data_IF_698888123965
#
_entry.id   IF_698888123965
#
_cell.length_a   1.000
_cell.length_b   1.000
_cell.length_c   1.000
_cell.angle_alpha   90.00
_cell.angle_beta   90.00
_cell.angle_gamma   90.00
#
_symmetry.space_group_name_H-M   'P 1'
#
loop_
_entity.id
_entity.type
_entity.pdbx_description
1 polymer ?
#
# COMPACT_ATOMS: atom_id res chain seq x y z
N UNK A 1 -12.22 26.53 -4.14
CA UNK A 1 -12.47 27.27 -3.01
C UNK A 1 -12.17 28.62 -3.13
N UNK A 2 -12.93 29.77 -2.40
CA UNK A 2 -12.70 30.89 -2.89
C UNK A 2 -11.51 31.61 -1.37
N UNK A 3 -11.01 32.32 -1.71
CA UNK A 3 -10.26 32.79 -0.23
C UNK A 3 -11.33 33.65 0.38
N UNK A 4 -10.40 34.13 1.72
CA UNK A 4 -11.02 34.84 2.41
C UNK A 4 -11.83 36.41 2.22
N UNK A 5 -10.93 37.10 1.14
CA UNK A 5 -11.87 38.25 0.39
C UNK A 5 -12.56 37.55 -0.26
N UNK A 6 -12.26 36.87 -1.19
CA UNK A 6 -13.65 36.62 -2.13
C UNK A 6 -14.77 36.47 -1.37
N UNK A 7 -14.60 35.19 -0.73
CA UNK A 7 -15.99 35.27 -0.03
C UNK A 7 -16.83 36.76 0.89
N UNK A 8 -15.83 37.43 1.43
CA UNK A 8 -16.28 38.87 1.58
C UNK A 8 -17.22 39.67 0.62
N UNK A 9 -16.04 39.49 -0.49
CA UNK A 9 -16.81 40.21 -1.77
C UNK A 9 -18.26 39.32 -2.18
N UNK A 10 -18.60 38.07 -1.80
CA UNK A 10 -19.19 37.56 -2.89
C UNK A 10 -20.37 38.25 -1.33
N UNK A 11 -20.48 37.73 -0.45
CA UNK A 11 -21.34 38.54 0.44
C UNK A 11 -21.73 40.04 -0.36
N UNK A 12 -21.09 41.15 -0.08
CA UNK A 12 -20.98 42.42 -1.01
C UNK A 12 -22.15 42.42 -2.12
N UNK A 13 -21.36 41.77 -2.70
CA UNK A 13 -22.24 41.31 -4.01
C UNK A 13 -23.79 41.03 -3.89
N UNK A 14 -23.74 40.29 -3.45
CA UNK A 14 -25.38 39.74 -2.90
C UNK A 14 -26.37 40.59 -2.15
N UNK A 15 -25.14 41.39 -1.00
CA UNK A 15 -26.06 42.85 -0.06
C UNK A 15 -26.62 43.83 -1.12
N UNK A 16 -25.37 43.99 -2.61
CA UNK A 16 -25.80 45.17 -2.98
C UNK A 16 -26.93 44.62 -4.02
N UNK A 17 -27.54 43.30 -4.51
CA UNK A 17 -28.27 43.06 -5.43
C UNK A 17 -29.49 43.16 -4.64
N UNK A 18 -29.51 42.59 -2.70
CA UNK A 18 -30.99 42.11 -2.17
C UNK A 18 -30.87 40.84 -2.38
N UNK A 19 -29.58 39.97 -2.33
CA UNK A 19 -30.12 38.66 -2.24
C UNK A 19 -28.69 37.48 -1.55
N UNK A 20 -28.87 38.09 -0.21
CA UNK A 20 -28.25 37.60 0.80
C UNK A 20 -28.84 36.08 1.06
N UNK A 21 -30.46 35.90 1.02
CA UNK A 21 -30.87 34.61 1.40
C UNK A 21 -30.56 33.76 0.16
N UNK A 22 -29.81 34.18 -1.47
CA UNK A 22 -29.83 33.10 -2.13
C UNK A 22 -28.76 31.86 -1.27
N UNK A 23 -27.47 32.62 -0.91
CA UNK A 23 -26.54 32.07 -0.23
C UNK A 23 -26.90 31.06 1.19
N UNK A 24 -26.82 30.06 0.91
CA UNK A 24 -27.71 29.04 2.28
C UNK A 24 -26.64 27.61 2.10
N UNK A 25 -25.71 27.59 1.83
CA UNK A 25 -24.45 26.19 1.92
C UNK A 25 -23.14 27.01 1.79
N UNK A 26 -22.69 26.43 3.17
CA UNK A 26 -20.67 26.24 2.96
C UNK A 26 -20.52 24.97 2.72
N UNK A 27 -19.81 25.28 1.94
CA UNK A 27 -19.17 23.80 1.99
C UNK A 27 -17.40 24.13 1.65
N UNK A 28 -16.86 22.90 1.92
CA UNK A 28 -15.56 22.57 2.26
C UNK A 28 -14.84 21.06 1.89
N UNK A 29 -14.13 21.02 1.44
CA UNK A 29 -13.37 19.65 1.25
C UNK A 29 -11.86 19.60 0.66
N UNK A 30 -11.78 18.54 1.65
CA UNK A 30 -10.41 17.98 2.74
C UNK A 30 -9.45 17.56 1.76
N UNK A 31 -10.10 16.09 0.70
CA UNK A 31 -9.94 15.36 0.07
C UNK A 31 -10.27 14.16 0.55
N UNK A 32 -10.34 13.05 -0.54
CA UNK A 32 -10.43 11.84 -0.38
C UNK A 32 -9.38 10.99 0.45
N UNK A 33 -9.92 10.10 1.12
CA UNK A 33 -9.28 9.43 1.97
C UNK A 33 -8.41 10.44 2.99
N UNK A 34 -9.00 10.69 3.96
CA UNK A 34 -8.16 11.51 5.01
C UNK A 34 -8.08 10.54 6.69
N UNK A 35 -6.59 10.13 6.17
CA UNK A 35 -6.14 9.03 6.87
C UNK A 35 -5.82 9.50 8.69
N UNK A 36 -6.03 10.28 8.64
CA UNK A 36 -6.01 11.36 10.03
C UNK A 36 -7.16 12.32 10.90
N UNK A 37 -7.84 11.39 12.03
CA UNK A 37 -8.71 12.28 12.63
C UNK A 37 -8.90 13.61 12.62
N UNK A 38 -7.16 13.86 12.87
CA UNK A 38 -7.19 15.66 13.65
C UNK A 38 -7.14 16.30 12.65
N UNK A 39 -7.05 16.07 11.51
CA UNK A 39 -6.90 16.95 9.90
C UNK A 39 -8.60 17.15 9.67
N UNK A 40 -9.01 16.14 9.97
CA UNK A 40 -11.15 16.56 9.81
C UNK A 40 -11.29 17.37 10.44
N UNK A 41 -11.24 16.86 12.15
CA UNK A 41 -11.48 18.07 13.18
C UNK A 41 -10.58 19.27 13.13
N UNK A 42 -9.67 19.91 12.13
CA UNK A 42 -8.85 20.98 12.16
C UNK A 42 -9.15 21.45 11.13
N UNK A 43 -10.15 21.06 10.03
CA UNK A 43 -10.95 21.55 8.46
C UNK A 43 -12.30 21.77 9.63
N UNK A 44 -12.38 21.04 10.03
CA UNK A 44 -13.91 21.27 10.49
C UNK A 44 -14.16 22.50 11.13
N UNK A 45 -13.47 22.80 12.10
CA UNK A 45 -12.82 23.83 13.45
C UNK A 45 -12.94 25.42 12.32
N UNK A 46 -12.28 25.55 11.58
CA UNK A 46 -11.80 26.33 10.77
C UNK A 46 -13.22 26.78 9.86
N UNK A 47 -14.10 25.94 9.46
CA UNK A 47 -14.99 25.99 8.34
C UNK A 47 -16.25 26.18 9.62
N UNK A 48 -16.30 25.68 10.83
CA UNK A 48 -17.35 26.21 11.73
C UNK A 48 -17.10 27.64 11.75
N UNK A 49 -16.01 28.04 12.08
CA UNK A 49 -15.75 29.85 11.95
C UNK A 49 -16.20 30.42 10.82
N UNK A 50 -15.84 29.97 9.71
CA UNK A 50 -16.64 30.55 8.18
C UNK A 50 -18.47 30.64 8.71
N UNK A 51 -19.04 29.33 8.87
CA UNK A 51 -20.28 29.97 9.39
C UNK A 51 -20.63 30.68 10.48
N UNK A 52 -20.21 30.60 11.06
CA UNK A 52 -20.18 31.72 12.71
C UNK A 52 -20.16 33.31 11.88
N UNK A 53 -19.17 33.18 11.39
CA UNK A 53 -18.60 35.26 10.58
C UNK A 53 -19.92 35.26 9.54
N UNK A 54 -20.16 34.16 8.88
CA UNK A 54 -20.93 34.45 7.62
C UNK A 54 -22.39 34.88 8.26
N UNK A 55 -22.72 34.29 9.45
CA UNK A 55 -23.79 34.77 10.05
C UNK A 55 -23.93 36.34 10.42
N UNK A 56 -22.85 36.24 11.18
CA UNK A 56 -22.90 37.95 11.55
C UNK A 56 -22.66 38.72 10.17
N UNK A 57 -22.50 38.58 9.17
CA UNK A 57 -22.72 39.53 7.86
C UNK A 57 -23.91 39.77 7.48
N UNK A 58 -25.14 38.76 8.24
CA UNK A 58 -26.31 38.68 7.84
C UNK A 58 -26.36 37.61 6.54
N UNK A 59 -25.63 36.76 6.22
CA UNK A 59 -26.00 35.18 5.48
C UNK A 59 -26.57 34.56 6.58
N UNK A 60 -27.78 33.79 5.97
CA UNK A 60 -28.35 32.45 6.57
C UNK A 60 -27.94 31.54 6.12
N UNK A 61 -26.90 30.98 6.54
CA UNK A 61 -26.40 29.56 6.00
C UNK A 61 -27.22 28.59 6.55
N UNK A 62 -27.72 27.78 5.95
CA UNK A 62 -28.84 26.68 6.37
C UNK A 62 -28.50 25.32 6.23
N UNK A 63 -27.23 25.01 5.32
CA UNK A 63 -26.44 23.82 5.15
C UNK A 63 -24.75 24.02 5.14
N UNK A 64 -24.13 23.04 6.18
CA UNK A 64 -22.67 22.81 5.87
C UNK A 64 -22.33 21.71 5.67
N UNK A 65 -21.12 21.85 5.07
CA UNK A 65 -21.49 20.41 3.76
C UNK A 65 -19.77 20.63 4.11
N UNK A 66 -19.52 19.05 4.89
CA UNK A 66 -18.06 18.65 5.12
C UNK A 66 -17.19 18.31 3.88
N UNK A 67 -18.28 17.77 2.69
CA UNK A 67 -17.16 17.03 1.74
C UNK A 67 -17.34 15.49 1.99
N UNK A 68 -16.61 14.91 0.62
CA UNK A 68 -15.90 13.98 1.39
C UNK A 68 -14.81 13.66 2.26
N UNK A 69 -14.11 12.78 2.19
CA UNK A 69 -12.70 12.88 3.11
C UNK A 69 -12.73 11.45 4.14
N UNK A 70 -14.24 10.90 4.56
CA UNK A 70 -14.31 9.70 5.33
C UNK A 70 -13.57 8.77 4.54
N UNK A 71 -12.61 7.92 5.07
CA UNK A 71 -11.57 6.59 4.60
C UNK A 71 -12.11 5.70 4.98
N UNK A 72 -11.93 4.88 4.14
CA UNK A 72 -11.69 3.26 4.26
C UNK A 72 -10.24 2.27 4.79
N UNK A 73 -10.44 1.69 5.72
CA UNK A 73 -9.38 0.49 6.72
C UNK A 73 -8.98 -0.21 5.33
N UNK A 74 -8.89 -0.28 4.27
CA UNK A 74 -7.80 -1.36 2.99
C UNK A 74 -6.94 -2.54 3.83
N UNK A 75 -6.38 -1.93 5.02
CA UNK A 75 -5.42 -2.69 5.29
C UNK A 75 -5.87 -3.77 6.35
N UNK A 76 -6.61 -3.31 6.90
CA UNK A 76 -7.53 -3.74 8.71
C UNK A 76 -6.60 -3.34 9.67
N UNK A 77 -5.43 -2.37 9.72
CA UNK A 77 -4.54 -2.54 10.58
C UNK A 77 -4.86 -0.89 11.72
N UNK A 78 -5.82 -0.07 10.99
CA UNK A 78 -6.36 1.05 11.58
C UNK A 78 -5.27 1.73 11.92
N UNK A 79 -4.46 1.79 11.62
CA UNK A 79 -3.02 2.63 11.23
C UNK A 79 -3.57 3.79 10.39
N UNK A 80 -1.91 5.13 10.96
CA UNK A 80 -2.21 6.51 10.07
C UNK A 80 -1.63 5.85 9.03
N UNK A 81 -1.66 5.36 8.24
CA UNK A 81 -0.99 4.82 6.95
C UNK A 81 -1.89 5.27 5.60
N UNK A 82 -1.25 4.80 4.14
CA UNK A 82 -1.77 5.80 3.10
C UNK A 82 -3.20 4.77 2.68
N UNK A 83 -3.24 3.54 2.84
CA UNK A 83 -4.41 2.31 2.47
C UNK A 83 -5.46 2.17 3.69
N UNK A 84 -4.95 3.18 4.84
CA UNK A 84 -5.70 2.86 6.00
C UNK A 84 -6.51 4.28 7.00
N UNK A 85 -6.63 4.13 8.11
CA UNK A 85 -7.72 5.10 8.72
C UNK A 85 -7.24 5.15 10.01
N UNK A 86 -6.86 5.69 10.69
CA UNK A 86 -6.68 5.93 12.50
C UNK A 86 -7.92 6.22 13.16
N UNK A 87 -8.95 6.59 12.91
CA UNK A 87 -10.23 6.78 13.13
C UNK A 87 -11.68 5.68 13.01
N UNK A 88 -12.56 5.56 13.83
CA UNK A 88 -14.05 4.63 13.21
C UNK A 88 -15.04 6.20 12.36
N UNK A 89 -16.00 5.31 11.67
CA UNK A 89 -17.29 6.01 11.47
C UNK A 89 -18.18 6.59 13.01
N UNK A 90 -18.01 6.80 14.06
CA UNK A 90 -18.55 7.10 15.04
C UNK A 90 -17.79 8.52 15.56
N UNK A 91 -16.36 8.14 15.39
CA UNK A 91 -15.64 9.10 15.71
C UNK A 91 -15.69 10.23 14.59
N UNK A 92 -15.66 9.61 13.56
CA UNK A 92 -15.43 10.88 12.56
C UNK A 92 -17.45 11.61 12.90
N UNK A 93 -17.96 11.23 12.84
CA UNK A 93 -19.10 11.71 12.89
C UNK A 93 -19.32 13.04 14.05
N UNK A 94 -18.82 12.25 15.47
CA UNK A 94 -18.52 12.63 16.13
C UNK A 94 -17.91 14.06 16.35
N UNK A 95 -16.63 14.10 15.86
CA UNK A 95 -15.73 15.01 14.93
C UNK A 95 -16.35 16.66 14.56
N UNK A 96 -17.27 15.76 13.54
CA UNK A 96 -17.81 16.87 12.86
C UNK A 96 -19.17 17.65 13.68
N UNK A 97 -19.80 16.64 14.17
CA UNK A 97 -21.20 17.36 15.20
C UNK A 97 -20.65 17.86 15.97
N UNK A 98 -19.99 17.43 16.96
CA UNK A 98 -19.09 18.49 18.32
C UNK A 98 -18.31 20.18 17.69
N UNK A 99 -17.81 20.23 16.35
CA UNK A 99 -16.87 21.19 16.01
C UNK A 99 -17.69 22.03 15.43
N UNK A 100 -19.32 21.69 14.92
CA UNK A 100 -20.26 22.99 14.69
C UNK A 100 -21.13 22.59 15.58
N UNK A 101 -21.45 22.02 16.55
CA UNK A 101 -22.37 22.39 17.26
C UNK A 101 -21.69 23.45 18.85
N UNK A 102 -20.23 23.09 19.18
CA UNK A 102 -20.22 23.94 20.40
C UNK A 102 -19.66 25.46 19.55
N UNK A 103 -19.43 25.75 18.14
CA UNK A 103 -19.13 26.72 17.36
C UNK A 103 -20.82 27.81 17.76
N UNK A 104 -21.28 26.51 17.25
CA UNK A 104 -23.36 27.21 17.38
C UNK A 104 -23.51 27.92 18.71
N UNK A 105 -23.59 27.03 19.66
CA UNK A 105 -23.60 27.65 20.93
C UNK A 105 -22.79 28.48 21.73
N UNK A 106 -21.63 28.69 21.55
CA UNK A 106 -20.72 29.79 21.56
C UNK A 106 -21.39 31.51 21.33
N UNK A 107 -22.26 31.20 20.26
CA UNK A 107 -22.39 32.20 19.32
C UNK A 107 -24.17 32.30 19.48
N UNK A 108 -24.47 31.31 19.75
CA UNK A 108 -26.32 31.59 19.70
C UNK A 108 -26.56 31.43 18.75
N UNK A 109 -26.32 30.86 18.04
CA UNK A 109 -26.75 30.05 16.31
C UNK A 109 -27.79 29.63 16.57
N UNK A 110 -28.25 28.95 15.32
CA UNK A 110 -29.14 27.71 14.72
C UNK A 110 -27.77 26.85 14.46
N UNK A 111 -28.42 25.66 14.90
CA UNK A 111 -27.82 24.21 13.99
C UNK A 111 -27.81 24.21 12.90
N UNK A 112 -27.06 24.26 11.59
CA UNK A 112 -27.44 24.13 10.62
C UNK A 112 -27.67 22.53 10.21
N UNK A 113 -28.22 21.86 8.56
CA UNK A 113 -28.25 20.64 8.17
C UNK A 113 -26.94 20.40 7.85
N UNK A 114 -26.36 19.32 8.51
CA UNK A 114 -25.00 18.96 8.51
C UNK A 114 -25.02 17.87 6.74
N UNK A 115 -24.13 18.10 5.80
CA UNK A 115 -24.08 17.14 4.77
C UNK A 115 -22.68 16.88 4.91
N UNK A 116 -22.20 15.10 4.20
CA UNK A 116 -21.08 14.74 4.02
C UNK A 116 -21.43 14.14 2.75
N UNK A 117 -20.22 14.41 1.96
CA UNK A 117 -20.31 13.43 0.37
C UNK A 117 -19.24 12.25 0.42
N UNK A 118 -19.23 11.38 1.25
CA UNK A 118 -18.86 10.37 1.54
C UNK A 118 -18.72 9.24 0.84
N UNK A 119 -18.51 9.61 -0.66
CA UNK A 119 -18.82 8.27 -1.81
C UNK A 119 -17.77 7.19 -1.63
N UNK A 120 -17.24 7.43 -0.83
CA UNK A 120 -15.96 5.84 -1.07
C UNK A 120 -16.23 5.27 -0.10
N UNK A 121 -16.59 5.65 1.45
CA UNK A 121 -16.94 5.07 2.18
C UNK A 121 -18.28 4.29 2.37
N UNK A 122 -19.30 5.01 1.47
CA UNK A 122 -20.27 3.95 0.89
C UNK A 122 -20.21 2.87 -0.17
N UNK A 123 -19.29 2.80 -1.25
CA UNK A 123 -19.01 2.51 -2.53
C UNK A 123 -17.57 1.10 -2.61
N UNK A 124 -16.93 1.27 -0.88
CA UNK A 124 -15.16 0.60 -1.05
C UNK A 124 -15.55 -1.06 -1.34
N UNK A 125 -17.03 -1.16 0.00
CA UNK A 125 -16.79 -2.94 0.47
C UNK A 125 -17.91 -3.29 -0.76
N UNK A 126 -18.85 -2.80 -1.87
CA UNK A 126 -20.15 -3.28 -2.36
C UNK A 126 -19.85 -4.18 -3.21
N UNK A 127 -18.77 -4.04 -4.10
CA UNK A 127 -18.32 -4.59 -5.50
C UNK A 127 -16.56 -5.84 -5.17
N UNK A 128 -16.64 -7.13 -5.30
CA UNK A 128 -15.80 -7.43 -5.76
C UNK A 128 -15.00 -8.48 -6.89
N UNK A 129 -14.20 -8.16 -7.22
CA UNK A 129 -13.32 -8.93 -8.50
C UNK A 129 -12.83 -10.22 -8.61
N UNK A 130 -13.93 -11.34 -9.00
CA UNK A 130 -13.38 -12.61 -9.04
C UNK A 130 -12.94 -13.13 -10.38
N UNK A 131 -11.83 -13.75 -10.41
CA UNK A 131 -11.04 -14.54 -11.76
C UNK A 131 -10.64 -15.86 -11.45
N UNK A 132 -9.70 -16.53 -12.41
CA UNK A 132 -9.70 -17.66 -12.11
C UNK A 132 -8.05 -17.73 -12.46
N UNK A 133 -7.20 -18.50 -12.06
CA UNK A 133 -5.74 -18.79 -12.54
C UNK A 133 -5.71 -19.67 -13.70
N UNK A 134 -4.88 -19.26 -14.58
CA UNK A 134 -4.50 -19.76 -15.85
C UNK A 134 -3.37 -20.52 -16.40
N UNK A 135 -2.44 -20.04 -15.34
CA UNK A 135 -0.74 -20.32 -14.86
C UNK A 135 -0.55 -20.42 -14.12
N UNK A 136 0.44 -21.64 -13.39
CA UNK A 136 1.76 -21.00 -12.56
C UNK A 136 3.10 -21.58 -12.64
N UNK A 137 3.64 -20.75 -12.73
CA UNK A 137 5.71 -20.49 -12.87
C UNK A 137 5.84 -21.16 -11.85
N UNK A 138 6.17 -22.45 -11.42
CA UNK A 138 6.59 -23.25 -10.28
C UNK A 138 7.96 -23.38 -10.21
N UNK A 139 8.86 -23.21 -9.14
CA UNK A 139 9.89 -23.92 -9.40
C UNK A 139 10.18 -25.82 -9.23
N UNK A 140 10.39 -25.69 -9.90
CA UNK A 140 10.53 -27.91 -9.56
C UNK A 140 11.76 -28.16 -9.50
N UNK A 141 11.56 -28.95 -8.05
CA UNK A 141 12.93 -28.99 -7.34
C UNK A 141 13.34 -30.64 -7.90
N UNK A 142 14.29 -31.00 -8.63
CA UNK A 142 15.36 -31.41 -9.27
C UNK A 142 16.59 -31.61 -8.28
N UNK A 143 16.95 -33.09 -8.38
CA UNK A 143 18.29 -33.41 -7.67
C UNK A 143 19.24 -33.28 -8.64
N UNK A 144 19.99 -32.50 -8.42
CA UNK A 144 20.75 -31.82 -9.48
C UNK A 144 22.21 -33.03 -10.14
N UNK A 145 22.68 -33.00 -11.05
CA UNK A 145 23.34 -33.84 -11.71
C UNK A 145 25.09 -33.59 -11.30
N UNK A 146 25.57 -34.31 -10.95
CA UNK A 146 27.38 -33.93 -11.31
C UNK A 146 27.63 -33.46 -12.51
N UNK A 147 28.40 -32.07 -12.50
CA UNK A 147 28.84 -31.11 -13.69
C UNK A 147 30.04 -32.16 -14.52
N UNK A 148 30.53 -31.92 -16.29
CA UNK A 148 31.19 -32.85 -16.55
C UNK A 148 32.88 -32.21 -15.66
N UNK A 149 33.72 -33.23 -15.49
CA UNK A 149 34.86 -33.10 -14.79
C UNK A 149 35.89 -32.12 -15.75
N UNK A 150 35.38 -31.01 -16.76
CA UNK A 150 36.05 -30.28 -17.72
C UNK A 150 35.14 -29.01 -17.33
N UNK A 151 34.76 -29.01 -16.37
CA UNK A 151 33.67 -27.95 -16.77
C UNK A 151 34.28 -26.63 -15.81
N UNK A 152 33.91 -25.84 -16.36
CA UNK A 152 34.59 -24.23 -16.00
C UNK A 152 34.45 -24.09 -13.81
N UNK A 153 35.37 -23.76 -13.16
CA UNK A 153 35.81 -23.85 -12.16
C UNK A 153 34.31 -23.54 -11.24
N UNK A 154 33.95 -22.38 -11.63
CA UNK A 154 32.42 -22.01 -11.23
C UNK A 154 31.56 -23.02 -10.69
N UNK A 155 31.34 -24.07 -11.56
CA UNK A 155 30.60 -24.86 -11.73
C UNK A 155 31.08 -25.88 -11.12
N UNK A 156 31.91 -25.92 -10.65
CA UNK A 156 32.79 -27.17 -10.16
C UNK A 156 32.82 -26.64 -8.40
N UNK A 157 32.66 -25.35 -8.29
CA UNK A 157 32.66 -24.41 -7.02
C UNK A 157 31.11 -24.90 -6.49
N UNK A 158 30.25 -24.51 -7.19
CA UNK A 158 28.43 -24.72 -6.87
C UNK A 158 28.72 -26.20 -6.33
N UNK A 159 29.50 -27.19 -7.01
CA UNK A 159 29.10 -28.96 -6.75
C UNK A 159 29.36 -29.17 -5.35
N UNK A 160 31.05 -28.84 -5.16
CA UNK A 160 31.44 -29.09 -4.33
C UNK A 160 30.08 -28.42 -2.61
N UNK A 161 29.97 -27.48 -3.42
CA UNK A 161 29.00 -26.53 -2.10
C UNK A 161 27.73 -27.60 -1.85
N UNK A 162 27.06 -28.05 -2.95
CA UNK A 162 26.00 -28.66 -2.61
C UNK A 162 26.11 -30.18 -2.23
N UNK A 163 28.01 -30.99 -2.70
CA UNK A 163 28.25 -32.07 -1.77
C UNK A 163 28.45 -31.80 -0.33
N UNK A 164 28.87 -30.67 0.13
CA UNK A 164 29.54 -29.96 1.42
C UNK A 164 28.00 -30.01 2.45
N UNK A 165 26.58 -29.20 1.51
CA UNK A 165 25.56 -29.13 2.57
C UNK A 165 24.94 -30.40 2.72
N UNK A 166 25.28 -32.05 2.03
CA UNK A 166 24.98 -33.35 2.41
C UNK A 166 25.36 -34.14 2.93
N UNK A 167 27.23 -33.95 3.48
CA UNK A 167 28.01 -33.99 3.88
C UNK A 167 27.56 -34.48 5.48
N UNK A 168 27.52 -35.47 6.06
CA UNK A 168 27.50 -35.56 7.58
C UNK A 168 28.04 -35.14 8.17
N UNK A 169 28.39 -33.76 8.97
CA UNK A 169 29.55 -33.57 10.14
C UNK A 169 30.24 -31.82 9.99
N UNK A 170 29.55 -31.31 8.66
CA UNK A 170 30.03 -30.33 7.90
C UNK A 170 29.52 -28.62 9.01
N UNK A 171 30.24 -28.22 9.47
CA UNK A 171 30.39 -27.13 10.75
C UNK A 171 30.24 -25.73 9.59
N UNK A 172 29.83 -25.60 8.38
CA UNK A 172 29.39 -24.78 8.22
C UNK A 172 28.30 -23.97 8.38
N UNK A 173 27.82 -22.67 8.35
CA UNK A 173 26.39 -22.03 8.63
C UNK A 173 25.62 -22.00 6.84
N UNK A 174 24.23 -22.66 7.00
CA UNK A 174 23.03 -22.04 6.10
C UNK A 174 23.75 -20.96 5.64
N UNK A 175 23.81 -20.20 5.85
CA UNK A 175 23.87 -18.71 5.55
C UNK A 175 25.03 -18.50 4.41
N UNK A 176 26.29 -18.93 4.76
CA UNK A 176 27.19 -19.61 4.24
C UNK A 176 27.46 -20.14 2.69
N UNK A 177 26.83 -21.07 3.05
CA UNK A 177 26.62 -22.07 1.55
C UNK A 177 25.70 -20.99 0.48
N UNK A 178 24.50 -20.58 0.91
CA UNK A 178 23.72 -19.75 0.60
C UNK A 178 24.40 -18.34 -0.30
N UNK A 179 25.33 -18.03 0.15
CA UNK A 179 26.25 -16.57 0.06
C UNK A 179 26.82 -17.23 -1.69
N UNK A 180 28.21 -18.14 -0.84
CA UNK A 180 28.75 -18.93 -1.61
C UNK A 180 27.83 -19.13 -2.87
N UNK A 181 27.09 -19.78 -3.44
CA UNK A 181 26.37 -20.33 -4.44
C UNK A 181 25.55 -19.03 -4.77
N UNK A 182 25.15 -17.69 -4.68
CA UNK A 182 24.64 -16.40 -5.08
C UNK A 182 26.06 -16.10 -5.85
N UNK A 183 27.29 -15.72 -5.27
CA UNK A 183 28.27 -15.54 -5.72
C UNK A 183 28.78 -16.04 -6.55
N UNK A 184 28.83 -17.05 -7.11
CA UNK A 184 29.15 -18.51 -8.04
C UNK A 184 28.29 -18.34 -9.38
N UNK A 185 26.56 -18.50 -8.80
CA UNK A 185 25.43 -18.45 -9.65
C UNK A 185 25.93 -16.57 -10.41
N UNK A 186 26.34 -15.42 -9.58
CA UNK A 186 26.74 -14.41 -10.66
C UNK A 186 28.23 -14.56 -11.52
N UNK A 187 28.49 -14.83 -10.57
CA UNK A 187 29.90 -15.23 -11.73
C UNK A 187 29.69 -15.74 -13.14
N UNK A 188 28.54 -16.80 -13.15
CA UNK A 188 28.18 -17.85 -14.38
C UNK A 188 26.96 -16.92 -15.39
N UNK A 189 26.46 -16.10 -14.66
CA UNK A 189 25.56 -15.03 -15.48
C UNK A 189 26.51 -13.74 -16.05
N UNK A 190 27.46 -13.32 -15.40
CA UNK A 190 28.34 -12.18 -15.84
C UNK A 190 29.26 -13.00 -17.13
N UNK A 191 29.70 -14.23 -16.62
CA UNK A 191 30.53 -14.60 -17.84
C UNK A 191 29.90 -15.15 -19.34
N UNK A 192 28.27 -16.02 -18.91
CA UNK A 192 27.75 -16.19 -19.84
C UNK A 192 27.16 -14.83 -20.80
N UNK A 193 27.06 -13.71 -20.21
CA UNK A 193 26.44 -12.66 -21.05
C UNK A 193 28.38 -12.02 -22.03
N UNK A 194 29.29 -12.10 -21.68
CA UNK A 194 30.83 -12.30 -21.86
C UNK A 194 30.88 -13.76 -22.85
N UNK A 195 30.39 -14.44 -23.16
CA UNK A 195 30.93 -15.60 -24.21
C UNK A 195 31.44 -16.66 -23.73
N UNK A 196 31.84 -16.87 -22.31
CA UNK A 196 32.58 -17.34 -21.47
C UNK A 196 31.87 -18.63 -20.73
N UNK A 197 30.27 -18.78 -21.09
CA UNK A 197 29.87 -20.08 -20.68
C UNK A 197 28.19 -20.05 -21.45
N UNK A 198 28.21 -21.27 -21.97
CA UNK A 198 27.10 -21.88 -22.91
C UNK A 198 26.08 -21.66 -21.72
N UNK A 199 24.71 -21.91 -22.71
CA UNK A 199 23.38 -22.03 -22.16
C UNK A 199 23.35 -22.79 -21.32
N UNK A 200 23.96 -24.52 -21.60
CA UNK A 200 23.77 -25.69 -21.04
C UNK A 200 24.30 -25.23 -19.54
N UNK A 201 25.80 -24.89 -19.31
CA UNK A 201 26.17 -24.69 -18.08
C UNK A 201 25.37 -23.18 -17.55
N UNK A 202 24.81 -22.61 -17.50
CA UNK A 202 23.99 -21.13 -17.09
C UNK A 202 22.55 -22.23 -16.66
N UNK A 203 22.23 -23.20 -17.56
CA UNK A 203 20.75 -23.76 -16.93
C UNK A 203 20.97 -24.51 -15.76
N UNK A 204 22.00 -25.43 -16.17
CA UNK A 204 22.52 -26.07 -15.05
C UNK A 204 23.06 -25.30 -13.38
N UNK A 205 23.64 -24.14 -13.74
CA UNK A 205 23.46 -23.82 -12.23
C UNK A 205 22.71 -23.01 -11.89
N UNK A 206 21.50 -22.33 -12.76
CA UNK A 206 20.58 -21.57 -11.96
C UNK A 206 19.57 -23.05 -11.45
N UNK A 207 19.77 -24.02 -12.16
CA UNK A 207 18.80 -25.54 -11.17
C UNK A 207 19.39 -26.13 -9.95
N UNK A 208 20.91 -26.06 -9.99
CA UNK A 208 21.51 -26.45 -9.23
C UNK A 208 21.68 -25.01 -7.85
N UNK A 209 21.55 -23.96 -7.98
CA UNK A 209 21.09 -22.92 -7.37
C UNK A 209 20.11 -22.96 -6.26
N UNK A 210 18.39 -23.42 -7.86
CA UNK A 210 17.40 -23.53 -7.01
C UNK A 210 16.99 -24.96 -6.15
N UNK A 211 17.72 -25.80 -6.04
CA UNK A 211 17.77 -26.77 -5.44
C UNK A 211 18.76 -26.90 -4.13
N UNK A 212 19.68 -25.96 -4.04
CA UNK A 212 20.24 -25.57 -2.87
C UNK A 212 19.41 -24.44 -1.86
N UNK A 213 18.88 -23.60 -2.73
CA UNK A 213 17.79 -23.00 -1.82
C UNK A 213 16.76 -23.65 -1.57
N UNK A 214 16.14 -24.80 -2.06
CA UNK A 214 15.06 -25.71 -1.48
C UNK A 214 15.37 -26.27 -0.27
N UNK A 215 16.89 -27.14 -0.67
CA UNK A 215 17.62 -27.83 0.80
C UNK A 215 18.08 -26.71 2.32
N UNK A 216 18.04 -25.73 1.95
CA UNK A 216 18.46 -24.82 3.01
C UNK A 216 17.09 -24.33 3.53
N UNK A 217 16.21 -23.72 2.66
CA UNK A 217 14.47 -23.70 3.12
C UNK A 217 14.33 -24.51 4.04
N UNK A 218 14.39 -26.35 3.79
CA UNK A 218 14.14 -27.03 4.49
C UNK A 218 14.75 -26.98 6.29
N UNK A 219 15.57 -26.63 5.80
CA UNK A 219 17.08 -26.56 7.38
C UNK A 219 16.90 -25.43 8.31
N UNK A 220 16.01 -24.14 7.88
CA UNK A 220 15.90 -22.90 8.32
C UNK A 220 14.69 -23.18 9.32
N UNK A 221 15.45 -23.44 10.45
CA UNK A 221 14.40 -22.78 11.77
C UNK A 221 13.76 -21.39 12.18
N UNK A 222 12.66 -21.46 11.99
CA UNK A 222 11.68 -19.90 12.31
C UNK A 222 12.18 -19.22 13.72
N UNK A 223 12.78 -20.35 14.68
CA UNK A 223 12.77 -19.42 16.29
C UNK A 223 14.42 -18.85 16.31
N UNK A 224 15.34 -18.97 15.32
CA UNK A 224 16.62 -19.02 15.24
C UNK A 224 16.41 -17.17 14.67
N UNK A 225 16.68 -16.63 15.46
CA UNK A 225 16.85 -14.72 14.65
C UNK A 225 17.83 -14.60 13.55
N UNK A 226 18.85 -15.51 13.51
CA UNK A 226 19.72 -15.75 12.62
C UNK A 226 19.28 -16.20 11.48
N UNK A 227 18.41 -17.29 11.28
CA UNK A 227 17.77 -17.81 10.18
C UNK A 227 16.51 -16.72 9.65
N UNK A 228 15.52 -15.98 10.29
CA UNK A 228 14.92 -15.16 9.90
C UNK A 228 14.96 -14.59 8.52
N UNK A 229 15.60 -13.53 8.42
CA UNK A 229 16.08 -12.60 7.61
C UNK A 229 16.66 -13.60 6.32
N UNK A 230 17.18 -14.63 6.44
CA UNK A 230 16.69 -15.44 5.18
C UNK A 230 15.64 -16.73 4.82
N UNK A 231 14.71 -16.77 5.87
CA UNK A 231 13.68 -16.99 5.44
C UNK A 231 12.91 -16.08 4.63
N UNK A 232 13.40 -15.03 4.76
CA UNK A 232 12.01 -13.90 4.10
C UNK A 232 12.34 -14.03 2.56
N UNK A 233 13.76 -13.82 2.52
CA UNK A 233 14.46 -13.62 1.17
C UNK A 233 14.12 -15.16 0.44
N UNK A 234 14.00 -16.28 1.16
CA UNK A 234 13.68 -17.51 -0.05
C UNK A 234 12.59 -17.69 -0.34
N UNK A 235 11.42 -17.01 0.76
CA UNK A 235 10.21 -16.84 0.33
C UNK A 235 9.35 -16.28 -0.97
N UNK A 236 10.23 -14.95 -0.83
CA UNK A 236 10.39 -14.15 -2.14
C UNK A 236 10.84 -14.98 -3.09
N UNK A 237 12.04 -15.21 -3.15
CA UNK A 237 12.83 -16.17 -4.54
C UNK A 237 12.00 -17.37 -4.74
N UNK A 238 11.12 -18.66 -4.01
CA UNK A 238 11.01 -19.59 -3.81
C UNK A 238 8.96 -19.13 -4.37
N UNK A 239 8.88 -18.22 -4.52
CA UNK A 239 7.27 -18.48 -4.63
C UNK A 239 6.85 -18.65 -5.69
N UNK A 240 5.55 -19.13 -6.22
CA UNK A 240 4.77 -19.28 -7.21
C UNK A 240 4.49 -18.48 -7.75
N UNK A 241 4.67 -18.05 -9.23
CA UNK A 241 4.36 -16.84 -9.85
C UNK A 241 2.85 -17.57 -10.45
N UNK A 242 1.95 -17.14 -9.86
CA UNK A 242 0.61 -17.06 -10.27
C UNK A 242 -0.31 -15.88 -11.61
N UNK A 243 -0.53 -16.50 -12.68
CA UNK A 243 -1.17 -15.48 -13.62
C UNK A 243 -2.88 -15.63 -13.32
N UNK A 244 -3.64 -14.58 -12.93
CA UNK A 244 -5.00 -14.29 -13.21
C UNK A 244 -4.97 -13.75 -14.01
N UNK A 245 -6.45 -14.61 -14.47
CA UNK A 245 -6.83 -13.88 -15.79
C UNK A 245 -8.03 -12.49 -15.75
N UNK A 246 -6.93 -11.48 -15.79
CA UNK A 246 -7.81 -10.26 -15.51
C UNK A 246 -6.39 -9.09 -15.99
N UNK A 247 -7.45 -7.72 -15.98
CA UNK A 247 -6.17 -6.87 -16.28
C UNK A 247 -6.68 -5.82 -15.25
N UNK A 248 -5.34 -5.89 -14.68
CA UNK A 248 -5.01 -4.69 -13.45
C UNK A 248 -5.36 -3.54 -13.88
N UNK A 249 -5.17 -3.21 -15.21
CA UNK A 249 -5.06 -1.52 -15.67
C UNK A 249 -6.94 -1.45 -15.88
N UNK A 250 -7.53 -2.47 -15.96
CA UNK A 250 -9.18 -2.23 -16.62
C UNK A 250 -9.34 -2.45 -15.07
N UNK A 251 -9.53 -3.49 -14.03
CA UNK A 251 -10.37 -3.84 -12.92
C UNK A 251 -9.89 -2.81 -11.76
N UNK A 252 -8.36 -2.46 -11.59
CA UNK A 252 -7.64 -2.07 -10.56
C UNK A 252 -6.66 -0.66 -10.35
N UNK A 253 -7.43 0.02 -11.49
CA UNK A 253 -6.01 1.23 -12.09
C UNK A 253 -5.61 1.78 -10.67
N UNK A 254 -6.15 2.07 -9.76
CA UNK A 254 -5.43 2.85 -8.52
C UNK A 254 -4.44 1.94 -7.63
N UNK A 255 -4.85 0.53 -7.91
CA UNK A 255 -3.47 -0.20 -7.47
C UNK A 255 -2.37 0.21 -8.37
N UNK A 256 -2.38 0.55 -9.65
CA UNK A 256 -1.00 0.95 -10.87
C UNK A 256 -0.70 2.56 -10.41
N UNK A 257 -1.83 2.94 -10.40
CA UNK A 257 -1.57 4.67 -10.36
C UNK A 257 -1.03 5.32 -9.18
N UNK A 258 -1.73 4.67 -7.92
CA UNK A 258 -1.11 5.69 -6.83
C UNK A 258 -1.33 4.42 -5.64
N UNK A 259 -0.75 3.17 -5.79
CA UNK A 259 -0.09 2.38 -4.99
C UNK A 259 -1.32 1.37 -3.90
N UNK A 260 -2.48 1.97 -4.50
CA UNK A 260 -3.39 1.24 -3.76
C UNK A 260 -3.44 -0.43 -3.42
N UNK A 261 -3.79 -0.23 -2.44
CA UNK A 261 -3.73 -1.84 -1.85
C UNK A 261 -5.12 -2.55 -1.45
#
# INVERSE_FOLDING_TARGET
GLAATQVLQLVETLREAGRLDSLQLLHFHLGSQMANIRDIATGVRESARFYVELHKLGVNIQCFDVGGGLGVDYEGTRSQSDCSVNYGLNEYANNIIWAIGDACEENGLPHPTVITESGRAVTAHHTVLVSNIIGVERNEYTVPTAPAEDAPRALQSMWETWQEMHEPGTRRSLREWLHDSQMDLHDIHIGYSSGTFSLQERAWAEQLYLSMCHEVQKQLDPQNRAHRPIIDELQERMADKMYVNFSLFQSMPDAWGIDQL
#
